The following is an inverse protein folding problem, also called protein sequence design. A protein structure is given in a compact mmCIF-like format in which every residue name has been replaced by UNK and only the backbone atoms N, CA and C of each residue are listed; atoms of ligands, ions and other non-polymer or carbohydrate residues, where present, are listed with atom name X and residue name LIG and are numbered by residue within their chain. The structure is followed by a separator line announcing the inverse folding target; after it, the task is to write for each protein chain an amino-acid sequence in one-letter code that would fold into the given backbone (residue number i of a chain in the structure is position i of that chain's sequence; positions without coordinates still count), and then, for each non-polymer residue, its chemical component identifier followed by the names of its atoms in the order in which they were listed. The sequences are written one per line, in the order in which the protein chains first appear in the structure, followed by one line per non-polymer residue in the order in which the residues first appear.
data_IF_985054319099
#
_entry.id   IF_985054319099
#
_cell.length_a   1.000
_cell.length_b   1.000
_cell.length_c   1.000
_cell.angle_alpha   90.00
_cell.angle_beta   90.00
_cell.angle_gamma   90.00
#
_symmetry.space_group_name_H-M   'P 1'
#
loop_
_entity.id
_entity.type
_entity.pdbx_description
1 polymer ?
#
# COMPACT_ATOMS: atom_id res chain seq x y z
N UNK A 1 27.17 28.95 -28.62
CA UNK A 1 26.55 27.95 -27.87
C UNK A 1 27.41 26.92 -28.22
N UNK A 2 28.49 26.53 -26.98
CA UNK A 2 29.29 25.24 -27.66
C UNK A 2 28.92 23.88 -27.83
N UNK A 3 28.69 22.94 -28.77
CA UNK A 3 28.06 21.93 -29.16
C UNK A 3 28.17 21.05 -28.00
N UNK A 4 29.00 20.47 -26.94
CA UNK A 4 29.12 20.22 -25.47
C UNK A 4 28.41 20.49 -24.82
N UNK A 5 28.33 21.72 -24.78
CA UNK A 5 27.12 22.13 -23.96
C UNK A 5 25.72 22.09 -23.92
N UNK A 6 25.53 22.51 -25.15
CA UNK A 6 23.92 21.87 -25.64
C UNK A 6 23.69 20.29 -25.37
N UNK A 7 24.89 19.65 -25.55
CA UNK A 7 24.61 17.79 -25.46
C UNK A 7 24.66 17.26 -24.22
N UNK A 8 25.46 18.48 -23.59
CA UNK A 8 25.39 18.16 -21.77
C UNK A 8 23.86 18.82 -21.53
N UNK A 9 23.56 19.46 -21.67
CA UNK A 9 21.65 19.80 -21.43
C UNK A 9 20.67 18.79 -22.44
N UNK A 10 20.61 18.16 -22.97
CA UNK A 10 20.18 17.35 -23.50
C UNK A 10 20.35 16.11 -22.99
N UNK A 11 21.31 15.58 -22.28
CA UNK A 11 21.55 14.18 -21.40
C UNK A 11 21.14 14.69 -20.07
N UNK A 12 21.45 16.19 -19.49
CA UNK A 12 20.67 16.44 -18.27
C UNK A 12 18.71 16.20 -18.49
N UNK A 13 18.45 17.23 -19.33
CA UNK A 13 16.90 16.72 -19.83
C UNK A 13 15.96 15.49 -19.48
N UNK A 14 16.95 14.36 -20.33
CA UNK A 14 17.11 13.34 -20.43
C UNK A 14 16.50 12.25 -18.97
N UNK A 15 17.80 12.70 -18.43
CA UNK A 15 18.06 12.20 -16.65
C UNK A 15 17.07 12.73 -15.96
N UNK A 16 16.31 13.87 -15.94
CA UNK A 16 15.58 14.55 -15.52
C UNK A 16 14.08 13.79 -15.67
N UNK A 17 13.49 13.67 -17.05
CA UNK A 17 12.49 12.55 -17.56
C UNK A 17 12.87 11.53 -16.94
N UNK A 18 13.07 10.65 -16.82
CA UNK A 18 14.20 9.41 -16.75
C UNK A 18 13.18 9.07 -14.55
N UNK A 19 13.95 9.78 -14.05
CA UNK A 19 13.38 10.76 -12.31
C UNK A 19 11.77 10.67 -12.13
N UNK A 20 11.64 12.01 -13.02
CA UNK A 20 10.26 12.32 -12.88
C UNK A 20 9.33 10.78 -13.27
N UNK A 21 9.43 10.19 -14.18
CA UNK A 21 8.89 8.97 -14.59
C UNK A 21 8.98 7.94 -12.94
N UNK A 22 10.43 7.54 -12.75
CA UNK A 22 10.28 6.78 -11.56
C UNK A 22 9.77 7.58 -10.22
N UNK A 23 9.64 8.43 -9.95
CA UNK A 23 9.16 9.17 -9.00
C UNK A 23 7.79 9.07 -8.67
N UNK A 24 6.83 9.02 -10.02
CA UNK A 24 5.95 8.81 -9.81
C UNK A 24 5.13 7.58 -10.05
N UNK A 25 6.02 6.60 -10.94
CA UNK A 25 5.59 5.17 -9.94
C UNK A 25 5.50 4.62 -8.83
N UNK A 26 7.06 5.36 -8.29
CA UNK A 26 6.98 4.52 -6.39
C UNK A 26 5.87 5.32 -5.50
N UNK A 27 5.55 7.11 -6.29
CA UNK A 27 4.37 7.52 -5.65
C UNK A 27 3.17 6.38 -5.71
N UNK A 28 3.17 5.81 -7.07
CA UNK A 28 2.04 5.37 -7.34
C UNK A 28 1.65 4.23 -6.72
N UNK A 29 3.22 3.37 -6.21
CA UNK A 29 3.23 1.73 -5.51
C UNK A 29 3.21 2.12 -4.06
N UNK A 30 4.04 3.13 -3.74
CA UNK A 30 3.55 3.26 -2.35
C UNK A 30 2.09 3.59 -1.71
N UNK A 31 1.36 4.19 -2.45
CA UNK A 31 -0.06 4.63 -2.07
C UNK A 31 -0.69 2.87 -2.01
N UNK A 32 -0.70 2.25 -3.11
CA UNK A 32 -1.16 0.79 -3.38
C UNK A 32 -0.85 0.06 -2.08
N UNK A 33 0.47 -0.10 -1.92
CA UNK A 33 1.20 -1.17 -1.30
C UNK A 33 1.39 -0.48 0.25
N UNK A 34 0.64 1.41 1.02
CA UNK A 34 0.04 1.26 2.55
C UNK A 34 -1.17 0.88 2.13
N UNK A 35 -2.19 0.88 1.28
CA UNK A 35 -3.74 0.66 1.58
C UNK A 35 -3.32 -0.77 1.26
N UNK A 36 -2.64 -1.71 0.89
CA UNK A 36 -2.76 -3.45 1.44
C UNK A 36 -2.49 -3.55 2.89
N UNK A 37 -1.40 -3.10 2.90
CA UNK A 37 -0.63 -2.99 4.66
C UNK A 37 -1.57 -2.87 5.26
N UNK A 38 -2.56 -1.56 5.52
CA UNK A 38 -3.26 -1.52 6.26
C UNK A 38 -4.66 -2.28 6.40
N UNK A 39 -5.02 -2.91 5.02
CA UNK A 39 -6.28 -3.71 4.64
C UNK A 39 -5.45 -5.09 5.68
N UNK A 40 -4.35 -5.46 5.06
CA UNK A 40 -3.89 -6.79 5.22
C UNK A 40 -3.83 -6.31 7.20
N UNK A 41 -2.93 -5.52 7.93
CA UNK A 41 -3.55 -5.84 8.91
C UNK A 41 -4.26 -5.31 9.84
N UNK A 42 -5.27 -4.77 9.33
CA UNK A 42 -6.83 -4.36 10.20
C UNK A 42 -7.69 -5.09 9.85
N UNK A 43 -7.91 -5.56 8.46
CA UNK A 43 -8.86 -6.94 8.74
C UNK A 43 -8.74 -8.03 9.45
N UNK A 44 -8.15 -8.33 9.67
CA UNK A 44 -7.60 -9.84 10.74
C UNK A 44 -8.53 -8.95 11.81
N UNK A 45 -7.94 -7.95 12.36
CA UNK A 45 -8.02 -7.40 13.55
C UNK A 45 -9.63 -6.77 14.03
N UNK A 46 -10.24 -6.55 12.82
CA UNK A 46 -11.58 -6.20 12.90
C UNK A 46 -12.37 -7.65 12.66
N UNK A 47 -11.77 -8.88 12.01
CA UNK A 47 -12.57 -9.71 11.70
C UNK A 47 -12.68 -10.56 13.34
N UNK A 48 -11.41 -10.63 13.86
CA UNK A 48 -11.67 -11.34 15.35
C UNK A 48 -12.55 -10.55 16.36
N UNK A 49 -12.79 -8.77 15.80
CA UNK A 49 -13.72 -8.42 17.06
C UNK A 49 -15.35 -8.47 16.85
N UNK A 50 -15.19 -9.09 15.28
CA UNK A 50 -16.39 -9.60 14.90
C UNK A 50 -16.99 -10.79 15.38
N UNK A 51 -16.01 -11.53 14.77
CA UNK A 51 -16.27 -13.22 15.29
C UNK A 51 -16.43 -13.75 16.63
N UNK A 52 -15.14 -12.99 17.10
CA UNK A 52 -15.03 -13.86 18.73
C UNK A 52 -16.78 -13.49 19.24
N UNK A 53 -17.29 -12.42 19.53
CA UNK A 53 -18.60 -12.52 20.41
C UNK A 53 -19.69 -13.58 19.60
N UNK A 54 -19.53 -13.85 18.70
CA UNK A 54 -20.34 -14.88 17.77
C UNK A 54 -20.40 -16.49 18.06
N UNK A 55 -19.18 -16.60 18.21
CA UNK A 55 -18.17 -17.64 18.46
C UNK A 55 -18.47 -17.59 20.05
N UNK A 56 -18.42 -17.15 21.12
CA UNK A 56 -18.50 -17.37 22.50
C UNK A 56 -20.38 -17.67 22.68
N UNK A 57 -21.48 -16.60 21.75
CA UNK A 57 -22.71 -16.86 21.78
C UNK A 57 -23.21 -17.97 21.53
N UNK A 58 -22.41 -19.05 20.37
CA UNK A 58 -23.08 -20.05 19.65
C UNK A 58 -22.31 -21.17 20.46
N UNK A 59 -21.30 -21.36 21.31
CA UNK A 59 -20.69 -22.17 22.49
C UNK A 59 -21.77 -21.88 23.76
N UNK A 60 -22.19 -20.84 24.15
CA UNK A 60 -22.97 -21.05 25.45
C UNK A 60 -24.24 -21.25 24.82
N UNK A 61 -25.25 -20.61 24.04
CA UNK A 61 -26.00 -21.12 23.72
C UNK A 61 -26.01 -22.25 23.20
N UNK A 62 -25.11 -23.33 22.75
CA UNK A 62 -24.86 -24.81 22.61
C UNK A 62 -24.65 -25.39 23.73
N UNK A 63 -23.96 -25.15 24.70
CA UNK A 63 -23.24 -25.82 25.60
C UNK A 63 -23.50 -25.64 27.01
N UNK A 64 -24.66 -24.36 27.45
CA UNK A 64 -25.38 -23.93 28.57
C UNK A 64 -27.14 -23.97 28.44
N UNK A 65 -27.51 -25.19 28.16
CA UNK A 65 -29.07 -25.31 28.09
C UNK A 65 -29.73 -25.68 29.63
N UNK A 66 -29.19 -24.70 30.58
CA UNK A 66 -29.62 -24.93 31.77
C UNK A 66 -29.37 -23.46 32.18
#
# INVERSE_FOLDING_TARGET
MDQEIQNKFEEQNKKLEEIFRSVEKTRKYFLWTLILSLVFFFLPLVGIVVLLPKIFDAYTGAGLGL
#
